data_IF_354823076485
#
_entry.id   IF_354823076485
#
_cell.length_a   1.000
_cell.length_b   1.000
_cell.length_c   1.000
_cell.angle_alpha   90.00
_cell.angle_beta   90.00
_cell.angle_gamma   90.00
#
_symmetry.space_group_name_H-M   'P 1'
#
loop_
_entity.id
_entity.type
_entity.pdbx_description
1 polymer ?
#
# COMPACT_ATOMS: atom_id res chain seq x y z
N UNK A 1 -8.57 -48.63 -5.68
CA UNK A 1 -8.52 -47.44 -6.27
C UNK A 1 -7.36 -47.12 -6.51
N UNK A 2 -7.56 -46.87 -7.89
CA UNK A 2 -5.86 -46.49 -8.50
C UNK A 2 -4.99 -45.75 -7.74
N UNK A 3 -3.37 -45.73 -7.58
CA UNK A 3 -2.67 -44.77 -6.71
C UNK A 3 -3.39 -43.39 -7.35
N UNK A 4 -3.13 -43.00 -8.64
CA UNK A 4 -3.56 -42.03 -8.82
C UNK A 4 -4.60 -41.17 -8.47
N UNK A 5 -6.08 -42.03 -8.77
CA UNK A 5 -7.14 -41.31 -7.79
C UNK A 5 -7.16 -40.83 -6.33
N UNK A 6 -6.07 -41.32 -5.73
CA UNK A 6 -6.01 -41.27 -4.56
C UNK A 6 -4.97 -39.69 -4.43
N UNK A 7 -4.43 -39.81 -5.08
CA UNK A 7 -3.21 -38.36 -5.24
C UNK A 7 -4.27 -37.38 -5.84
N UNK A 8 -4.86 -37.50 -6.50
CA UNK A 8 -6.09 -36.48 -7.14
C UNK A 8 -6.78 -35.93 -6.31
N UNK A 9 -7.59 -36.58 -5.41
CA UNK A 9 -8.49 -36.54 -4.22
C UNK A 9 -7.37 -36.13 -2.96
N UNK A 10 -6.15 -36.01 -3.06
CA UNK A 10 -5.86 -35.45 -1.80
C UNK A 10 -5.45 -33.95 -2.60
N UNK A 11 -4.67 -34.04 -3.60
CA UNK A 11 -4.35 -32.71 -4.11
C UNK A 11 -5.37 -31.64 -3.69
N UNK A 12 -6.94 -32.27 -4.83
CA UNK A 12 -7.88 -31.69 -4.39
C UNK A 12 -8.38 -31.12 -2.79
N UNK A 13 -8.18 -31.82 -2.19
CA UNK A 13 -8.47 -31.35 -0.56
C UNK A 13 -7.53 -30.28 0.16
N UNK A 14 -6.18 -30.38 -0.33
CA UNK A 14 -5.60 -29.27 0.20
C UNK A 14 -5.48 -27.81 -0.59
N UNK A 15 -5.90 -28.13 -1.98
CA UNK A 15 -6.44 -26.66 -2.60
C UNK A 15 -7.55 -26.22 -2.24
N UNK A 16 -8.56 -27.22 -1.74
CA UNK A 16 -9.60 -26.58 -1.03
C UNK A 16 -9.15 -25.94 0.51
N UNK A 17 -8.31 -26.56 1.56
CA UNK A 17 -8.15 -25.97 2.33
C UNK A 17 -7.07 -24.97 2.34
N UNK A 18 -6.20 -24.61 1.31
CA UNK A 18 -6.09 -23.46 1.02
C UNK A 18 -6.69 -22.54 0.30
N UNK A 19 -7.96 -22.44 0.19
CA UNK A 19 -8.60 -21.21 -0.63
C UNK A 19 -9.33 -21.09 0.90
N UNK A 20 -9.84 -22.30 1.57
CA UNK A 20 -10.76 -21.67 2.64
C UNK A 20 -9.54 -21.27 3.91
N UNK A 21 -8.54 -21.30 4.30
CA UNK A 21 -7.98 -21.02 5.22
C UNK A 21 -7.95 -19.07 4.66
N UNK A 22 -7.47 -18.91 3.33
CA UNK A 22 -6.69 -17.74 2.24
C UNK A 22 -8.29 -16.73 2.52
N UNK A 23 -9.32 -17.78 2.64
CA UNK A 23 -10.81 -16.82 2.67
C UNK A 23 -10.96 -16.10 4.00
N UNK A 24 -10.31 -17.05 5.01
CA UNK A 24 -10.66 -16.61 6.40
C UNK A 24 -9.69 -15.65 6.71
N UNK A 25 -8.35 -15.37 6.33
CA UNK A 25 -7.66 -14.06 6.22
C UNK A 25 -7.88 -13.21 5.46
N UNK A 26 -8.79 -13.05 4.34
CA UNK A 26 -9.66 -12.52 3.53
C UNK A 26 -10.43 -11.66 4.34
N UNK A 27 -11.06 -12.25 5.16
CA UNK A 27 -12.66 -12.09 6.03
C UNK A 27 -12.03 -11.16 7.18
N UNK A 28 -11.17 -11.65 7.57
CA UNK A 28 -10.24 -10.40 8.62
C UNK A 28 -9.71 -9.46 8.79
N UNK A 29 -9.25 -9.54 7.02
CA UNK A 29 -8.66 -8.04 6.64
C UNK A 29 -9.09 -7.06 5.64
N UNK A 30 -10.52 -7.80 5.25
CA UNK A 30 -11.56 -6.88 4.57
C UNK A 30 -12.30 -5.58 4.60
N UNK A 31 -11.44 -5.22 5.86
CA UNK A 31 -12.22 -4.05 6.63
C UNK A 31 -12.62 -2.49 5.56
N UNK A 32 -11.71 -2.81 4.60
CA UNK A 32 -11.77 -1.37 4.12
C UNK A 32 -12.11 -1.52 2.83
N UNK A 33 -11.41 -2.02 2.30
CA UNK A 33 -11.53 -2.75 0.26
C UNK A 33 -12.38 -3.77 0.37
N UNK A 34 -13.95 -3.61 0.31
CA UNK A 34 -15.07 -4.51 -0.23
C UNK A 34 -14.93 -4.89 -1.37
N UNK A 35 -14.97 -3.81 -2.29
CA UNK A 35 -15.26 -3.88 -3.52
C UNK A 35 -14.33 -4.79 -4.26
N UNK A 36 -13.54 -4.83 -4.07
CA UNK A 36 -11.83 -6.07 -4.60
C UNK A 36 -11.85 -6.86 -3.71
N UNK A 37 -12.53 -6.72 -2.51
CA UNK A 37 -12.24 -8.20 -1.69
C UNK A 37 -13.43 -9.09 -1.93
N UNK A 38 -14.58 -8.61 -2.26
CA UNK A 38 -15.75 -9.26 -2.46
C UNK A 38 -15.63 -10.28 -3.70
N UNK A 39 -15.49 -10.35 -4.53
CA UNK A 39 -15.07 -11.26 -5.98
C UNK A 39 -14.03 -12.01 -5.28
N UNK A 40 -12.75 -11.76 -4.94
CA UNK A 40 -11.87 -12.36 -4.44
C UNK A 40 -12.13 -13.69 -3.22
N UNK A 41 -13.01 -13.20 -2.87
CA UNK A 41 -13.89 -14.05 -1.44
C UNK A 41 -14.38 -14.82 -2.23
N UNK A 42 -15.13 -14.59 -3.27
CA UNK A 42 -16.02 -15.10 -3.97
C UNK A 42 -15.23 -16.15 -4.85
N UNK A 43 -14.42 -16.39 -5.25
CA UNK A 43 -13.47 -16.79 -6.05
C UNK A 43 -13.00 -17.77 -5.44
N UNK A 44 -12.58 -17.53 -4.08
CA UNK A 44 -11.88 -18.61 -2.98
C UNK A 44 -13.04 -19.81 -2.54
N UNK A 45 -13.93 -18.88 -2.59
CA UNK A 45 -15.11 -20.11 -1.58
C UNK A 45 -15.55 -20.81 -3.23
N UNK A 46 -15.95 -20.49 -3.91
CA UNK A 46 -16.21 -20.90 -5.39
C UNK A 46 -15.52 -22.39 -5.43
N UNK A 47 -14.11 -21.88 -5.46
CA UNK A 47 -12.98 -23.22 -6.03
C UNK A 47 -12.72 -24.05 -4.87
N UNK A 48 -12.62 -23.14 -3.24
CA UNK A 48 -12.71 -24.20 -2.30
C UNK A 48 -13.73 -25.33 -2.38
N UNK A 49 -14.87 -25.16 -2.45
CA UNK A 49 -16.53 -25.90 -2.73
C UNK A 49 -16.22 -26.71 -3.65
N UNK A 50 -15.76 -26.25 -5.60
CA UNK A 50 -15.08 -27.54 -5.97
C UNK A 50 -14.77 -28.37 -6.18
N UNK A 51 -13.14 -28.28 -5.41
CA UNK A 51 -12.22 -28.64 -5.24
C UNK A 51 -12.98 -29.93 -4.35
N UNK A 52 -13.70 -29.88 -3.41
CA UNK A 52 -14.29 -30.53 -2.24
C UNK A 52 -14.96 -31.68 -2.96
N UNK A 53 -15.71 -31.14 -3.83
CA UNK A 53 -16.41 -31.77 -4.67
C UNK A 53 -16.25 -32.76 -5.69
N UNK A 54 -15.00 -31.81 -6.86
CA UNK A 54 -13.82 -32.89 -7.55
C UNK A 54 -13.42 -34.28 -6.89
N UNK A 55 -12.89 -34.08 -5.41
CA UNK A 55 -12.04 -35.11 -4.49
C UNK A 55 -13.45 -36.33 -4.03
N UNK A 56 -14.31 -35.54 -3.97
CA UNK A 56 -15.43 -36.42 -3.63
C UNK A 56 -15.47 -37.27 -4.55
N UNK A 57 -15.66 -36.59 -5.75
CA UNK A 57 -16.44 -37.46 -7.43
C UNK A 57 -15.16 -38.62 -7.67
N UNK A 58 -13.90 -38.08 -7.44
CA UNK A 58 -12.61 -39.15 -7.18
C UNK A 58 -13.15 -40.47 -6.44
N UNK A 59 -13.21 -40.27 -5.17
CA UNK A 59 -13.03 -40.52 -4.65
C UNK A 59 -14.09 -42.33 -4.23
N UNK A 60 -15.49 -41.79 -4.77
CA UNK A 60 -16.48 -42.79 -4.66
C UNK A 60 -17.15 -43.04 -6.36
N UNK A 61 -15.87 -42.73 -7.14
CA UNK A 61 -16.26 -43.28 -8.26
C UNK A 61 -16.23 -44.60 -8.65
N UNK A 62 -17.31 -45.34 -8.72
CA UNK A 62 -17.12 -47.29 -9.00
C UNK A 62 -17.51 -47.52 -7.53
N UNK A 63 -17.88 -47.08 -6.51
CA UNK A 63 -18.68 -47.38 -5.20
C UNK A 63 -20.10 -47.90 -5.88
N UNK A 64 -20.56 -48.96 -5.02
CA UNK A 64 -21.91 -49.88 -5.41
C UNK A 64 -22.99 -49.45 -4.48
N UNK A 65 -22.64 -48.87 -3.37
CA UNK A 65 -23.37 -48.21 -2.79
C UNK A 65 -24.47 -46.79 -2.98
N UNK A 66 -25.53 -47.37 -2.21
CA UNK A 66 -26.62 -46.08 -2.47
C UNK A 66 -25.84 -44.53 -1.83
N UNK A 67 -25.06 -44.56 -1.58
CA UNK A 67 -24.71 -43.51 -0.96
C UNK A 67 -23.22 -43.02 -1.94
N UNK A 68 -23.10 -44.17 -2.22
CA UNK A 68 -22.43 -43.66 -3.64
C UNK A 68 -22.32 -42.91 -4.94
N UNK A 69 -23.50 -43.56 -5.47
CA UNK A 69 -24.52 -42.97 -6.22
C UNK A 69 -24.72 -41.44 -6.35
N UNK A 70 -25.43 -41.71 -5.03
CA UNK A 70 -25.77 -39.83 -4.59
C UNK A 70 -24.55 -38.71 -4.54
N UNK A 71 -23.52 -39.19 -3.97
CA UNK A 71 -22.27 -38.16 -3.90
C UNK A 71 -21.64 -37.95 -4.98
N UNK A 72 -21.66 -38.70 -6.40
CA UNK A 72 -20.77 -38.76 -7.41
C UNK A 72 -21.84 -38.01 -7.94
N UNK A 73 -23.20 -38.00 -8.31
CA UNK A 73 -24.12 -37.11 -9.03
C UNK A 73 -23.95 -35.84 -8.41
N UNK A 74 -24.29 -35.40 -7.46
CA UNK A 74 -24.47 -34.32 -6.36
C UNK A 74 -23.02 -33.49 -6.61
N UNK A 75 -21.68 -34.58 -6.88
CA UNK A 75 -20.39 -33.76 -6.57
C UNK A 75 -20.07 -33.19 -8.09
N UNK A 76 -20.82 -34.00 -9.20
CA UNK A 76 -20.50 -33.97 -10.57
C UNK A 76 -21.10 -32.50 -11.04
N UNK A 77 -22.28 -32.12 -10.47
CA UNK A 77 -23.27 -31.25 -10.80
C UNK A 77 -22.88 -29.92 -10.28
N UNK A 78 -22.31 -29.86 -8.92
CA UNK A 78 -21.70 -29.14 -8.04
C UNK A 78 -20.48 -29.01 -8.78
N UNK A 79 -19.56 -29.46 -9.33
CA UNK A 79 -18.10 -28.93 -9.88
C UNK A 79 -18.49 -28.18 -11.78
N UNK A 80 -19.87 -28.75 -12.01
CA UNK A 80 -20.38 -27.78 -13.41
C UNK A 80 -20.82 -26.50 -13.08
N UNK A 81 -21.57 -26.54 -11.82
CA UNK A 81 -22.25 -25.16 -11.39
C UNK A 81 -21.22 -23.96 -10.82
N UNK A 82 -20.38 -25.17 -10.03
CA UNK A 82 -19.06 -23.59 -9.40
C UNK A 82 -18.40 -23.08 -10.25
N UNK A 83 -17.80 -24.26 -11.29
CA UNK A 83 -17.17 -23.28 -12.14
C UNK A 83 -17.84 -21.74 -13.46
N UNK A 84 -19.34 -21.87 -13.53
CA UNK A 84 -19.82 -20.89 -13.64
C UNK A 84 -19.93 -19.56 -12.98
N UNK A 85 -20.23 -20.19 -11.54
CA UNK A 85 -19.80 -18.93 -10.58
C UNK A 85 -18.30 -18.53 -10.30
N UNK A 86 -17.18 -19.54 -10.58
CA UNK A 86 -16.19 -18.67 -10.77
C UNK A 86 -16.00 -17.77 -11.65
N UNK A 87 -16.57 -17.95 -13.39
CA UNK A 87 -17.02 -16.65 -13.98
C UNK A 87 -17.43 -16.02 -13.77
N UNK A 88 -18.28 -15.88 -13.03
CA UNK A 88 -18.93 -14.97 -12.57
C UNK A 88 -17.78 -14.10 -11.66
N UNK A 89 -17.87 -14.53 -10.40
CA UNK A 89 -16.86 -13.61 -9.86
C UNK A 89 -15.38 -13.36 -10.19
N UNK A 90 -14.79 -13.53 -11.70
CA UNK A 90 -13.89 -13.42 -12.06
C UNK A 90 -14.58 -12.51 -12.82
N UNK A 91 -15.07 -12.21 -13.41
CA UNK A 91 -15.93 -11.26 -14.34
C UNK A 91 -15.71 -9.66 -13.39
N UNK A 92 -16.46 -9.99 -12.48
CA UNK A 92 -16.89 -9.37 -11.63
C UNK A 92 -15.78 -8.63 -10.22
N UNK A 93 -14.36 -9.32 -10.74
CA UNK A 93 -13.30 -8.69 -10.70
C UNK A 93 -12.25 -7.88 -11.28
N UNK A 94 -12.36 -8.44 -12.42
CA UNK A 94 -11.60 -7.20 -13.67
C UNK A 94 -12.35 -6.10 -14.25
N UNK A 95 -13.95 -5.94 -14.07
CA UNK A 95 -14.19 -5.32 -14.28
C UNK A 95 -14.41 -4.02 -13.26
N UNK A 96 -14.53 -4.95 -12.14
CA UNK A 96 -14.46 -3.65 -10.64
C UNK A 96 -12.61 -3.10 -10.61
N UNK A 97 -11.40 -3.76 -10.97
CA UNK A 97 -9.97 -3.25 -11.02
C UNK A 97 -10.73 -1.94 -12.07
N UNK A 98 -10.90 -2.50 -13.57
CA UNK A 98 -10.93 -1.53 -14.79
C UNK A 98 -11.26 -0.41 -14.39
N UNK A 99 -12.81 -0.69 -13.48
CA UNK A 99 -13.40 0.80 -13.25
C UNK A 99 -12.42 1.71 -12.30
N UNK A 100 -11.71 0.92 -10.92
CA UNK A 100 -11.01 1.61 -10.11
C UNK A 100 -9.91 2.25 -10.64
N UNK A 101 -9.45 2.33 -11.92
CA UNK A 101 -8.07 2.64 -12.26
C UNK A 101 -8.46 3.63 -13.48
N UNK A 102 -10.15 3.77 -13.30
CA UNK A 102 -10.92 5.31 -13.96
C UNK A 102 -11.48 4.81 -15.36
N UNK A 103 -11.53 3.41 -15.99
CA UNK A 103 -12.03 2.80 -17.16
C UNK A 103 -13.46 2.34 -16.76
N UNK A 104 -13.85 1.76 -18.10
CA UNK A 104 -15.33 1.99 -18.60
C UNK A 104 -15.88 1.22 -17.54
N UNK A 105 -17.28 1.11 -17.09
CA UNK A 105 -17.97 0.38 -16.49
C UNK A 105 -18.76 -0.72 -17.26
N UNK A 106 -18.21 -1.43 -18.21
CA UNK A 106 -18.24 -2.72 -19.04
C UNK A 106 -19.62 -3.24 -18.63
N UNK A 107 -20.71 -2.46 -19.42
CA UNK A 107 -22.11 -2.66 -19.35
C UNK A 107 -22.85 -3.72 -20.34
N UNK A 108 -21.88 -3.90 -21.42
CA UNK A 108 -22.29 -4.68 -22.52
C UNK A 108 -21.68 -5.78 -21.96
N UNK A 109 -20.69 -5.92 -22.13
CA UNK A 109 -19.83 -7.17 -21.60
C UNK A 109 -20.81 -8.26 -20.70
N UNK A 110 -21.01 -7.36 -19.47
CA UNK A 110 -21.62 -7.56 -18.23
C UNK A 110 -23.02 -8.63 -18.45
N UNK A 111 -23.72 -7.30 -19.59
CA UNK A 111 -25.00 -8.27 -20.27
C UNK A 111 -25.04 -9.41 -21.16
N UNK A 112 -24.01 -9.51 -21.92
CA UNK A 112 -23.52 -10.70 -22.17
C UNK A 112 -23.36 -12.08 -21.62
N UNK A 113 -22.15 -11.38 -20.90
CA UNK A 113 -21.58 -12.81 -19.82
C UNK A 113 -22.98 -13.17 -18.59
N UNK A 114 -24.09 -11.85 -17.99
CA UNK A 114 -25.31 -12.33 -17.83
C UNK A 114 -25.60 -13.86 -18.15
N UNK A 115 -26.19 -13.06 -19.82
CA UNK A 115 -26.95 -13.70 -20.89
C UNK A 115 -26.60 -15.42 -20.42
N UNK A 116 -24.98 -15.72 -21.04
CA UNK A 116 -24.68 -16.64 -20.98
C UNK A 116 -24.76 -17.76 -19.71
N UNK A 117 -24.31 -17.12 -18.70
CA UNK A 117 -24.62 -17.37 -17.57
C UNK A 117 -25.62 -18.43 -17.07
N UNK A 118 -26.73 -17.27 -17.11
CA UNK A 118 -27.95 -18.05 -17.23
C UNK A 118 -28.47 -19.17 -18.63
N UNK A 119 -28.25 -18.95 -19.15
CA UNK A 119 -28.43 -19.81 -20.54
C UNK A 119 -27.74 -21.11 -19.69
N UNK A 120 -26.20 -20.91 -19.79
CA UNK A 120 -25.50 -22.48 -19.40
C UNK A 120 -26.20 -22.89 -18.10
N UNK A 121 -26.64 -22.71 -17.22
CA UNK A 121 -27.34 -22.52 -15.59
C UNK A 121 -28.93 -23.70 -16.30
N UNK A 122 -29.24 -23.16 -16.79
CA UNK A 122 -30.36 -23.59 -17.27
C UNK A 122 -30.10 -24.94 -17.96
N UNK A 123 -29.31 -24.71 -18.78
CA UNK A 123 -28.86 -25.95 -19.99
C UNK A 123 -28.33 -27.30 -19.17
N UNK A 124 -27.55 -26.60 -17.84
CA UNK A 124 -27.36 -27.97 -16.55
C UNK A 124 -28.22 -28.43 -15.93
N UNK A 125 -29.57 -27.46 -15.46
CA UNK A 125 -30.62 -28.31 -14.65
C UNK A 125 -31.51 -29.18 -16.00
N UNK A 126 -31.81 -28.56 -16.86
CA UNK A 126 -31.98 -29.80 -18.24
C UNK A 126 -31.61 -31.03 -18.38
N UNK A 127 -29.98 -30.77 -18.20
CA UNK A 127 -29.58 -31.93 -18.88
C UNK A 127 -29.89 -32.56 -18.07
N UNK A 128 -30.21 -33.10 -16.65
CA UNK A 128 -30.27 -34.15 -15.93
C UNK A 128 -31.62 -34.87 -16.47
N UNK A 129 -32.56 -34.53 -16.57
CA UNK A 129 -34.09 -35.11 -17.03
C UNK A 129 -33.60 -35.42 -18.23
N UNK A 130 -33.33 -34.86 -19.06
CA UNK A 130 -33.28 -34.86 -20.89
C UNK A 130 -31.59 -35.82 -21.11
N UNK A 131 -30.65 -35.75 -20.35
CA UNK A 131 -29.57 -36.79 -20.38
C UNK A 131 -28.75 -36.11 -21.34
N UNK A 132 -28.79 -34.83 -21.42
CA UNK A 132 -28.40 -33.73 -22.66
C UNK A 132 -26.39 -33.47 -22.13
N UNK A 133 -26.12 -33.56 -21.46
CA UNK A 133 -24.45 -33.13 -20.96
C UNK A 133 -23.95 -34.37 -21.02
N UNK A 134 -24.30 -34.98 -19.86
CA UNK A 134 -23.60 -36.52 -19.38
C UNK A 134 -24.83 -36.84 -18.49
N UNK A 135 -23.56 -38.57 -18.53
CA UNK A 135 -25.25 -39.56 -17.79
C UNK A 135 -23.95 -40.29 -16.95
N UNK A 136 -24.26 -41.53 -16.30
CA UNK A 136 -23.72 -42.78 -15.55
C UNK A 136 -24.28 -43.73 -16.05
N UNK A 137 -23.30 -44.39 -15.83
CA UNK A 137 -23.26 -45.83 -16.43
C UNK A 137 -24.11 -46.84 -15.01
N UNK A 138 -24.32 -47.97 -15.06
CA UNK A 138 -24.60 -48.87 -13.99
C UNK A 138 -23.66 -49.08 -12.97
N UNK A 139 -22.16 -48.73 -13.40
CA UNK A 139 -20.95 -48.95 -12.41
C UNK A 139 -20.50 -47.85 -11.45
N UNK A 140 -21.55 -47.00 -11.54
CA UNK A 140 -21.12 -45.20 -10.99
C UNK A 140 -20.30 -44.59 -11.72
N UNK A 141 -19.46 -44.72 -13.54
CA UNK A 141 -18.57 -44.10 -13.76
C UNK A 141 -19.82 -42.93 -14.46
N UNK A 142 -18.75 -41.94 -14.72
CA UNK A 142 -18.94 -41.29 -15.30
C UNK A 142 -19.12 -40.69 -16.84
N UNK A 143 -19.81 -40.56 -17.51
CA UNK A 143 -19.37 -40.58 -19.19
C UNK A 143 -19.67 -39.10 -19.58
N UNK A 144 -19.70 -38.46 -20.81
CA UNK A 144 -20.02 -37.65 -21.68
C UNK A 144 -20.60 -37.91 -22.83
N UNK A 145 -21.93 -37.57 -22.86
CA UNK A 145 -22.90 -37.52 -24.06
C UNK A 145 -22.58 -36.96 -25.04
N UNK A 146 -23.24 -36.75 -26.43
CA UNK A 146 -22.77 -36.25 -28.07
C UNK A 146 -23.04 -34.60 -27.98
N UNK A 147 -23.88 -34.32 -27.05
CA UNK A 147 -23.76 -32.99 -26.36
C UNK A 147 -22.97 -32.06 -25.93
N UNK A 148 -22.13 -32.70 -24.91
CA UNK A 148 -21.22 -32.14 -24.34
C UNK A 148 -20.80 -31.01 -24.90
N UNK A 149 -20.47 -31.22 -25.79
CA UNK A 149 -19.51 -29.69 -26.54
C UNK A 149 -20.53 -28.39 -26.67
N UNK A 150 -21.48 -28.25 -26.40
CA UNK A 150 -22.50 -27.42 -25.98
C UNK A 150 -22.49 -26.91 -25.19
N UNK A 151 -21.81 -27.42 -23.86
CA UNK A 151 -21.46 -26.81 -22.59
C UNK A 151 -20.18 -26.57 -22.81
N UNK A 152 -19.21 -27.19 -23.05
CA UNK A 152 -17.98 -26.34 -23.85
C UNK A 152 -18.05 -24.83 -24.19
N UNK A 153 -19.05 -24.94 -25.53
CA UNK A 153 -18.59 -23.98 -26.21
C UNK A 153 -19.26 -22.94 -25.37
N UNK A 154 -20.17 -23.14 -24.42
CA UNK A 154 -20.85 -21.72 -23.72
C UNK A 154 -20.00 -21.61 -22.89
N UNK A 155 -18.90 -21.88 -22.06
CA UNK A 155 -17.94 -21.91 -21.19
C UNK A 155 -16.41 -20.88 -21.93
N UNK A 156 -16.26 -21.24 -22.68
CA UNK A 156 -15.60 -20.55 -23.39
C UNK A 156 -16.08 -19.72 -24.15
N UNK A 157 -17.15 -19.28 -24.48
CA UNK A 157 -17.89 -18.63 -24.97
C UNK A 157 -17.89 -16.95 -24.04
N UNK A 158 -18.09 -17.59 -22.19
CA UNK A 158 -18.23 -16.52 -21.38
C UNK A 158 -16.47 -16.25 -21.33
N UNK A 159 -15.34 -17.05 -21.02
CA UNK A 159 -13.52 -17.05 -21.45
C UNK A 159 -13.97 -15.91 -22.31
N UNK A 160 -14.29 -16.03 -23.55
CA UNK A 160 -13.64 -15.42 -24.51
C UNK A 160 -14.19 -13.85 -24.22
N UNK A 161 -15.18 -13.55 -24.03
CA UNK A 161 -15.75 -12.29 -23.80
C UNK A 161 -15.09 -11.58 -22.41
N UNK A 162 -14.87 -12.12 -21.13
CA UNK A 162 -13.89 -11.62 -20.13
C UNK A 162 -12.38 -10.92 -20.90
N UNK A 163 -11.59 -12.42 -22.23
CA UNK A 163 -10.34 -11.88 -22.46
C UNK A 163 -10.63 -10.60 -23.15
N UNK A 164 -11.99 -10.56 -24.04
CA UNK A 164 -12.08 -9.58 -25.06
C UNK A 164 -12.17 -8.27 -24.44
N UNK A 165 -12.99 -8.31 -23.09
CA UNK A 165 -12.97 -7.00 -22.31
C UNK A 165 -11.87 -6.75 -21.73
N UNK A 166 -10.82 -7.27 -21.06
CA UNK A 166 -9.55 -7.38 -20.54
C UNK A 166 -8.41 -6.85 -21.40
N UNK A 167 -8.34 -6.99 -22.45
CA UNK A 167 -7.80 -6.90 -23.85
C UNK A 167 -8.03 -5.30 -24.24
N UNK A 168 -9.12 -4.93 -24.33
CA UNK A 168 -10.28 -3.54 -24.82
C UNK A 168 -9.35 -2.60 -23.72
N UNK A 169 -9.22 -3.53 -22.76
CA UNK A 169 -9.32 -2.12 -21.67
C UNK A 169 -7.61 -2.56 -20.90
N UNK A 170 -6.82 -2.67 -21.90
CA UNK A 170 -5.84 -2.77 -21.38
C UNK A 170 -4.86 -1.85 -20.61
N UNK A 171 -5.31 -0.80 -21.21
CA UNK A 171 -4.54 0.62 -21.16
C UNK A 171 -5.11 0.97 -19.71
N UNK A 172 -5.93 0.71 -18.67
CA UNK A 172 -6.11 1.35 -17.74
C UNK A 172 -5.75 0.26 -16.52
N UNK A 173 -4.95 -1.29 -16.87
CA UNK A 173 -4.29 -2.00 -16.29
C UNK A 173 -2.99 -1.60 -16.16
N UNK A 174 -2.58 -2.13 -14.57
CA UNK A 174 -1.35 -1.83 -14.32
C UNK A 174 -0.72 -3.02 -14.57
N UNK A 175 0.54 -3.28 -14.77
CA UNK A 175 1.53 -4.68 -15.24
C UNK A 175 1.35 -5.56 -14.53
N UNK A 176 1.07 -5.32 -12.79
CA UNK A 176 0.67 -6.91 -12.35
C UNK A 176 -0.42 -7.71 -12.77
N UNK A 177 -1.26 -6.01 -12.72
CA UNK A 177 -2.59 -6.77 -12.81
C UNK A 177 -2.70 -7.56 -14.28
N UNK A 178 -2.11 -6.89 -15.25
CA UNK A 178 -1.91 -7.32 -16.87
C UNK A 178 -1.47 -9.15 -16.63
N UNK A 179 -0.45 -9.38 -15.57
CA UNK A 179 -0.35 -10.78 -15.83
C UNK A 179 -1.05 -11.61 -15.18
N UNK A 180 -1.57 -10.88 -13.89
CA UNK A 180 -2.53 -11.93 -13.24
C UNK A 180 -3.95 -12.38 -13.80
N UNK A 181 -4.55 -11.10 -14.61
CA UNK A 181 -5.95 -11.59 -15.53
C UNK A 181 -4.92 -12.57 -16.76
N UNK A 182 -3.98 -12.65 -17.62
CA UNK A 182 -3.72 -13.32 -18.35
C UNK A 182 -3.62 -14.90 -17.53
N UNK A 183 -2.67 -14.72 -16.21
CA UNK A 183 -2.82 -16.04 -15.70
C UNK A 183 -4.05 -16.75 -15.48
N UNK A 184 -4.94 -15.81 -14.99
CA UNK A 184 -6.38 -16.37 -14.70
C UNK A 184 -7.54 -17.01 -15.75
N UNK A 185 -7.08 -16.39 -16.82
CA UNK A 185 -7.50 -16.23 -18.03
C UNK A 185 -7.13 -17.54 -19.36
N UNK A 186 -5.62 -17.58 -19.25
CA UNK A 186 -4.99 -18.43 -20.46
C UNK A 186 -4.86 -19.98 -19.64
N UNK A 187 -4.09 -20.03 -18.17
CA UNK A 187 -3.50 -20.77 -17.72
C UNK A 187 -4.89 -22.28 -17.49
N UNK A 188 -5.98 -21.81 -17.35
CA UNK A 188 -6.70 -22.68 -16.91
C UNK A 188 -7.43 -23.43 -18.58
N UNK A 189 -7.10 -22.43 -19.49
CA UNK A 189 -7.09 -23.33 -21.26
C UNK A 189 -6.33 -23.98 -21.39
N UNK A 190 -4.83 -23.51 -21.04
CA UNK A 190 -4.03 -24.48 -21.32
C UNK A 190 -4.22 -25.54 -20.69
N UNK A 191 -4.10 -25.23 -18.89
CA UNK A 191 -4.19 -26.76 -18.21
C UNK A 191 -5.52 -28.01 -19.29
N UNK A 192 -6.76 -27.73 -19.62
CA UNK A 192 -7.70 -28.16 -20.22
C UNK A 192 -7.47 -28.40 -21.35
N UNK A 193 -6.52 -27.76 -22.21
CA UNK A 193 -5.95 -28.75 -23.63
C UNK A 193 -4.76 -29.73 -23.19
N UNK A 194 -4.33 -29.58 -21.91
CA UNK A 194 -3.13 -30.44 -21.60
C UNK A 194 -4.03 -31.74 -21.47
N UNK A 195 -5.09 -31.73 -20.44
CA UNK A 195 -5.84 -32.84 -19.82
C UNK A 195 -6.32 -33.37 -20.82
N UNK A 196 -6.97 -33.01 -22.48
CA UNK A 196 -6.92 -33.68 -23.17
C UNK A 196 -6.23 -34.92 -23.85
N UNK A 197 -4.83 -34.51 -23.33
CA UNK A 197 -4.03 -36.06 -23.67
C UNK A 197 -3.51 -36.39 -22.59
N UNK A 198 -3.79 -36.16 -20.91
CA UNK A 198 -3.29 -36.41 -19.81
C UNK A 198 -4.63 -37.13 -18.93
N UNK A 199 -5.37 -37.82 -19.91
CA UNK A 199 -6.63 -38.18 -19.01
C UNK A 199 -6.35 -39.16 -17.51
N UNK A 200 -7.41 -38.23 -16.76
CA UNK A 200 -7.83 -38.95 -15.30
C UNK A 200 -6.72 -37.93 -14.28
N UNK A 201 -5.93 -36.75 -14.87
CA UNK A 201 -5.71 -35.39 -13.80
C UNK A 201 -6.39 -34.23 -14.01
N UNK A 202 -6.65 -33.82 -12.76
CA UNK A 202 -7.60 -32.24 -13.15
C UNK A 202 -6.17 -31.22 -12.64
N UNK A 203 -5.73 -31.00 -13.49
CA UNK A 203 -5.22 -29.59 -13.79
C UNK A 203 -5.32 -28.64 -13.79
N UNK A 204 -6.98 -28.21 -14.48
CA UNK A 204 -7.26 -27.01 -14.13
C UNK A 204 -7.86 -26.75 -12.75
N UNK A 205 -8.79 -27.56 -11.82
CA UNK A 205 -8.64 -27.13 -10.58
C UNK A 205 -7.21 -26.24 -10.00
N UNK A 206 -6.01 -26.98 -9.85
CA UNK A 206 -5.00 -26.71 -9.48
C UNK A 206 -4.92 -25.52 -9.56
N UNK A 207 -4.45 -25.32 -11.25
CA UNK A 207 -4.03 -23.96 -12.10
C UNK A 207 -5.22 -23.06 -10.97
N UNK A 208 -6.11 -22.93 -11.55
CA UNK A 208 -7.13 -22.16 -10.93
C UNK A 208 -7.01 -21.80 -9.14
N UNK A 209 -6.52 -22.55 -8.26
CA UNK A 209 -6.20 -23.02 -7.10
C UNK A 209 -5.02 -21.25 -6.96
N UNK A 210 -4.06 -22.08 -8.06
CA UNK A 210 -2.70 -21.17 -8.05
C UNK A 210 -2.55 -19.75 -8.64
N UNK A 211 -3.59 -19.60 -9.68
CA UNK A 211 -3.76 -18.32 -10.06
C UNK A 211 -4.32 -17.17 -8.90
N UNK A 212 -5.64 -17.84 -8.28
CA UNK A 212 -6.26 -17.02 -7.23
C UNK A 212 -5.54 -16.96 -5.62
N UNK A 213 -4.88 -17.31 -5.69
CA UNK A 213 -3.88 -17.14 -4.45
C UNK A 213 -3.16 -16.35 -4.75
N UNK A 214 -2.41 -16.41 -6.12
CA UNK A 214 -1.52 -14.50 -6.64
C UNK A 214 -2.57 -14.17 -6.41
N UNK A 215 -3.68 -13.61 -7.13
CA UNK A 215 -4.33 -12.52 -7.07
C UNK A 215 -4.70 -12.25 -5.53
N UNK A 216 -4.99 -13.04 -5.05
CA UNK A 216 -4.97 -12.63 -3.12
C UNK A 216 -3.69 -12.30 -2.81
N UNK A 217 -3.06 -12.59 -2.69
CA UNK A 217 -1.17 -12.09 -2.48
C UNK A 217 -1.22 -10.97 -2.94
N UNK A 218 -1.04 -10.56 -4.04
CA UNK A 218 -1.20 -9.08 -4.66
C UNK A 218 -2.06 -8.00 -4.22
N UNK A 219 -3.27 -8.47 -4.10
CA UNK A 219 -4.57 -8.09 -3.27
C UNK A 219 -4.17 -7.04 -1.47
N UNK A 220 -3.28 -8.19 -1.16
CA UNK A 220 -2.74 -7.98 0.28
C UNK A 220 -1.71 -7.21 0.55
N UNK A 221 -0.80 -7.36 -0.80
CA UNK A 221 0.44 -6.43 -0.69
C UNK A 221 0.19 -4.88 -1.01
N UNK A 222 -0.67 -4.92 -1.74
CA UNK A 222 -1.42 -3.74 -2.53
C UNK A 222 -1.85 -2.77 -2.02
N UNK A 223 -2.60 -3.55 -0.77
CA UNK A 223 -3.43 -2.96 -0.10
C UNK A 223 -2.71 -2.21 1.67
N UNK A 224 -1.92 -3.45 1.81
CA UNK A 224 -0.48 -2.28 2.76
C UNK A 224 0.21 -1.64 2.39
N UNK A 225 0.42 -1.66 1.22
CA UNK A 225 1.63 -0.51 0.54
C UNK A 225 0.44 1.09 0.63
N UNK A 226 -0.87 0.60 0.25
CA UNK A 226 -1.95 1.87 0.40
C UNK A 226 -2.00 2.49 1.72
N UNK A 227 -2.21 1.84 2.64
CA UNK A 227 -2.51 2.37 3.91
C UNK A 227 -1.05 2.76 4.59
N UNK A 228 -0.21 1.84 4.65
CA UNK A 228 1.23 2.33 4.92
C UNK A 228 1.40 4.10 4.18
N UNK A 229 1.37 4.09 3.03
CA UNK A 229 1.49 5.32 2.50
C UNK A 229 0.07 6.45 2.58
N UNK A 230 -0.98 6.05 3.15
CA UNK A 230 -2.06 7.04 3.87
C UNK A 230 -1.39 7.35 5.28
N UNK A 231 -1.42 6.23 6.15
CA UNK A 231 -0.77 6.80 7.37
C UNK A 231 0.39 7.70 7.15
N UNK A 232 1.66 7.49 6.43
CA UNK A 232 2.48 8.48 6.23
C UNK A 232 2.35 9.95 5.75
N UNK A 233 0.96 9.79 4.92
CA UNK A 233 0.78 11.35 4.27
C UNK A 233 0.19 11.81 5.66
N UNK A 234 -0.87 11.29 5.65
CA UNK A 234 -1.90 12.01 7.64
C UNK A 234 -0.56 12.37 8.39
N UNK A 235 0.18 11.74 8.83
CA UNK A 235 1.47 11.45 9.91
C UNK A 235 2.49 13.22 9.71
N UNK A 236 2.21 13.14 8.03
CA UNK A 236 3.17 14.17 7.90
C UNK A 236 2.42 15.84 7.24
N UNK A 237 0.77 16.15 7.30
CA UNK A 237 0.08 17.16 7.61
C UNK A 237 -0.34 16.86 8.69
N UNK A 238 -0.11 16.14 9.67
CA UNK A 238 -0.76 16.54 11.21
C UNK A 238 0.97 16.95 11.84
N UNK A 239 1.70 16.65 11.41
CA UNK A 239 3.40 17.77 11.88
C UNK A 239 3.28 19.03 11.51
N UNK A 240 2.80 19.10 9.95
CA UNK A 240 2.97 20.46 9.24
C UNK A 240 2.13 21.38 10.15
N UNK A 241 0.85 20.74 10.35
CA UNK A 241 -0.33 21.27 11.13
C UNK A 241 -0.01 22.07 12.59
N UNK A 242 0.75 21.23 13.24
CA UNK A 242 1.26 21.16 14.32
C UNK A 242 2.45 22.58 14.02
N UNK A 243 3.41 22.36 13.31
CA UNK A 243 4.22 23.52 12.81
C UNK A 243 3.42 24.72 12.57
N UNK A 244 2.46 24.86 11.85
CA UNK A 244 1.81 26.15 11.66
C UNK A 244 0.98 26.70 12.86
N UNK A 245 0.69 26.04 13.46
CA UNK A 245 -0.05 25.94 14.96
C UNK A 245 0.97 27.07 15.82
N UNK A 246 2.52 26.30 15.96
CA UNK A 246 3.36 27.01 16.20
C UNK A 246 3.96 28.52 15.91
N UNK A 247 4.21 28.40 14.85
CA UNK A 247 4.25 29.55 14.23
C UNK A 247 3.30 31.01 13.99
N UNK A 248 1.90 30.33 14.06
CA UNK A 248 0.98 31.22 14.27
C UNK A 248 0.78 31.85 16.11
N UNK A 249 1.59 31.26 16.56
CA UNK A 249 1.55 31.61 18.30
C UNK A 249 2.70 32.93 18.41
N UNK A 250 3.84 32.52 17.87
CA UNK A 250 4.88 33.35 17.70
C UNK A 250 4.69 34.36 16.57
N UNK A 251 3.98 35.74 16.65
CA UNK A 251 3.54 36.77 15.72
C UNK A 251 5.03 37.08 14.83
N UNK A 252 6.13 36.70 15.11
CA UNK A 252 7.38 37.06 14.50
C UNK A 252 8.26 35.68 13.25
N UNK A 253 7.19 34.45 13.69
CA UNK A 253 7.40 33.51 12.74
C UNK A 253 6.33 32.52 11.35
N UNK A 254 5.56 33.60 11.32
CA UNK A 254 4.65 32.98 10.00
C UNK A 254 5.81 32.22 9.23
N UNK A 255 5.43 30.97 8.69
CA UNK A 255 6.23 30.00 8.23
C UNK A 255 7.25 29.31 8.14
N UNK A 256 8.11 30.24 9.11
CA UNK A 256 9.64 29.62 9.69
C UNK A 256 9.93 28.51 9.49
N UNK A 257 9.05 27.63 10.51
CA UNK A 257 9.03 25.79 10.65
C UNK A 257 9.03 24.83 9.06
N UNK A 258 8.54 25.84 8.21
CA UNK A 258 8.33 24.94 6.78
C UNK A 258 9.72 25.58 6.43
N UNK A 259 10.33 26.77 6.21
CA UNK A 259 11.39 27.16 5.39
C UNK A 259 12.74 26.33 6.48
N UNK A 260 12.19 26.30 7.57
CA UNK A 260 13.60 25.66 8.19
C UNK A 260 13.95 24.16 8.13
N UNK A 261 12.09 23.65 7.73
CA UNK A 261 12.40 21.87 7.08
C UNK A 261 13.09 22.05 5.65
N UNK A 262 12.40 23.21 4.94
CA UNK A 262 12.79 22.90 3.46
C UNK A 262 14.88 23.49 3.28
N UNK A 263 15.25 23.98 4.20
CA UNK A 263 16.71 24.40 4.19
C UNK A 263 17.62 23.13 4.58
N UNK A 264 16.49 22.55 5.74
CA UNK A 264 17.51 21.02 6.42
C UNK A 264 17.23 19.94 5.53
N UNK A 265 16.13 20.08 4.44
CA UNK A 265 16.24 19.27 3.63
C UNK A 265 17.43 19.39 2.87
N UNK A 266 17.38 20.13 2.15
CA UNK A 266 18.77 20.41 1.32
C UNK A 266 19.48 20.34 1.52
N UNK A 267 19.93 20.41 3.13
CA UNK A 267 21.74 20.62 3.34
C UNK A 267 22.01 18.98 3.76
N UNK A 268 20.38 18.42 4.31
CA UNK A 268 20.56 16.94 4.23
C UNK A 268 20.90 15.60 2.81
N UNK A 269 20.36 16.67 1.50
CA UNK A 269 20.45 15.88 0.20
C UNK A 269 21.91 16.05 -0.18
N UNK A 270 22.45 17.30 0.15
CA UNK A 270 23.94 17.71 -0.33
C UNK A 270 24.71 16.60 0.50
N UNK A 271 24.26 16.42 1.70
CA UNK A 271 25.23 15.28 2.59
C UNK A 271 25.08 13.99 1.74
N UNK A 272 24.14 13.24 1.13
CA UNK A 272 24.10 12.46 0.45
C UNK A 272 23.50 10.93 1.61
N UNK A 273 23.04 11.68 2.90
CA UNK A 273 21.50 10.89 3.64
C UNK A 273 20.70 9.95 2.81
N UNK A 274 20.06 8.99 3.40
CA UNK A 274 19.13 8.13 2.80
C UNK A 274 17.57 8.93 3.09
N UNK A 275 16.54 8.46 2.33
CA UNK A 275 15.30 8.89 2.01
C UNK A 275 14.86 9.49 3.15
N UNK A 276 14.88 8.38 4.15
CA UNK A 276 14.17 8.26 5.57
C UNK A 276 14.93 9.02 6.41
N UNK A 277 16.16 9.25 6.45
CA UNK A 277 17.22 10.32 7.36
C UNK A 277 16.63 11.29 6.52
N UNK A 278 16.64 11.94 5.00
CA UNK A 278 15.88 13.25 4.81
C UNK A 278 14.41 13.46 5.46
N UNK A 279 13.71 12.60 5.25
CA UNK A 279 12.54 12.80 6.14
C UNK A 279 11.73 12.98 7.45
N UNK A 280 13.35 11.92 8.25
CA UNK A 280 13.10 12.26 9.71
C UNK A 280 13.20 13.42 9.96
N UNK A 281 14.64 14.55 9.09
CA UNK A 281 15.18 15.43 9.40
C UNK A 281 13.85 16.24 8.90
N UNK A 282 13.29 16.14 8.27
CA UNK A 282 12.54 17.63 7.78
C UNK A 282 11.63 17.48 8.63
N UNK A 283 10.55 16.17 9.39
CA UNK A 283 9.83 15.79 10.36
C UNK A 283 10.51 16.68 11.67
N UNK A 284 11.71 16.51 11.87
CA UNK A 284 12.40 16.99 13.08
C UNK A 284 12.38 18.85 13.01
N UNK A 285 12.44 19.09 11.83
CA UNK A 285 12.70 20.44 11.43
C UNK A 285 11.40 21.61 11.28
N UNK A 286 10.53 20.73 11.36
CA UNK A 286 9.40 20.94 11.56
C UNK A 286 8.74 21.67 13.01
N UNK A 287 9.37 20.68 13.50
CA UNK A 287 8.73 20.51 15.44
C UNK A 287 9.96 20.65 16.12
N UNK A 288 10.92 21.41 15.81
CA UNK A 288 12.17 21.98 16.46
C UNK A 288 11.77 23.19 17.55
N UNK A 289 10.73 23.77 17.15
CA UNK A 289 9.85 25.07 18.25
C UNK A 289 8.95 24.37 18.75
N UNK A 290 8.29 23.37 19.14
CA UNK A 290 7.52 22.80 19.57
C UNK A 290 6.86 23.37 20.98
N UNK A 291 7.99 23.38 21.67
CA UNK A 291 8.59 23.84 23.25
C UNK A 291 8.11 25.25 23.20
N UNK A 292 8.14 26.08 22.47
CA UNK A 292 7.90 27.54 22.34
C UNK A 292 5.73 27.61 23.10
N UNK A 293 5.23 26.12 22.69
CA UNK A 293 4.16 26.17 23.33
C UNK A 293 3.85 26.22 25.10
N UNK A 294 5.35 26.14 26.01
CA UNK A 294 5.24 26.14 26.95
C UNK A 294 5.85 27.75 27.29
N UNK A 295 6.11 28.22 26.54
CA UNK A 295 6.70 30.33 26.91
C UNK A 295 5.26 30.68 27.45
N UNK A 296 5.35 31.36 28.23
CA UNK A 296 3.95 32.48 28.58
C UNK A 296 3.70 33.53 26.99
N UNK A 297 2.48 33.74 26.57
CA UNK A 297 2.38 34.90 25.49
C UNK A 297 3.16 36.07 25.91
N UNK A 298 3.17 37.22 26.98
CA UNK A 298 3.58 38.06 27.71
C UNK A 298 5.55 37.96 27.18
N UNK A 299 5.89 36.90 27.16
CA UNK A 299 7.49 36.77 27.18
C UNK A 299 7.63 36.53 25.80
N UNK A 300 6.73 35.51 25.19
CA UNK A 300 7.29 35.22 23.73
C UNK A 300 6.89 36.27 22.44
N UNK A 301 5.82 37.03 22.86
CA UNK A 301 5.84 37.82 22.00
C UNK A 301 5.72 39.24 22.30
N UNK A 302 6.43 39.45 23.26
CA UNK A 302 6.98 40.79 23.83
C UNK A 302 7.31 41.72 23.13
N UNK A 303 7.04 43.41 22.81
CA UNK A 303 7.49 44.08 21.80
C UNK A 303 8.81 45.16 22.81
N UNK A 304 9.63 44.56 22.11
CA UNK A 304 11.25 45.25 22.64
C UNK A 304 12.49 44.11 22.60
N UNK A 305 13.10 44.36 23.85
CA UNK A 305 13.95 43.61 24.04
C UNK A 305 13.52 42.68 25.10
N UNK A 306 14.16 41.38 25.68
CA UNK A 306 13.81 40.49 26.68
C UNK A 306 14.58 41.37 27.98
N UNK A 307 14.53 40.93 28.97
CA UNK A 307 15.23 41.15 30.00
C UNK A 307 16.10 40.00 29.93
N UNK A 308 17.39 39.67 30.76
CA UNK A 308 17.63 38.56 31.22
C UNK A 308 17.15 37.34 31.40
N UNK A 309 16.32 37.45 32.46
CA UNK A 309 15.62 36.53 33.40
C UNK A 309 14.91 36.39 32.46
N UNK A 310 14.14 37.04 31.40
CA UNK A 310 12.85 36.19 30.73
C UNK A 310 14.01 35.66 29.62
N UNK A 311 14.95 36.16 28.92
CA UNK A 311 15.46 35.40 28.23
C UNK A 311 15.93 33.90 28.38
N UNK A 312 16.32 33.43 29.99
CA UNK A 312 16.38 32.19 30.35
C UNK A 312 15.15 31.39 30.06
N UNK A 313 14.16 32.61 30.30
CA UNK A 313 13.10 31.38 30.27
C UNK A 313 12.72 30.78 29.00
N UNK A 314 13.02 31.24 27.73
CA UNK A 314 12.76 31.52 26.59
C UNK A 314 13.81 30.17 26.02
N UNK A 315 14.82 30.54 26.63
CA UNK A 315 16.13 29.21 26.19
C UNK A 315 15.60 28.13 27.22
N UNK A 316 14.39 27.58 27.57
CA UNK A 316 13.75 26.46 28.50
C UNK A 316 13.09 25.72 26.99
N UNK A 317 12.58 26.99 25.96
CA UNK A 317 11.73 25.76 25.20
C UNK A 317 12.24 24.50 24.52
N UNK A 318 14.13 24.30 24.09
CA UNK A 318 14.75 23.05 24.15
C UNK A 318 14.27 21.84 24.67
N UNK A 319 14.35 22.24 25.85
CA UNK A 319 14.24 21.23 26.77
C UNK A 319 12.60 21.06 27.16
N UNK A 320 11.84 21.78 26.96
CA UNK A 320 10.41 21.68 26.83
C UNK A 320 10.10 20.85 25.53
N UNK A 321 10.08 21.36 24.48
CA UNK A 321 10.26 20.52 22.85
C UNK A 321 10.45 19.06 22.92
N UNK A 322 11.37 18.56 23.73
CA UNK A 322 12.05 17.31 24.33
C UNK A 322 11.25 16.81 25.00
N UNK A 323 10.32 17.63 26.34
CA UNK A 323 9.39 16.82 27.41
C UNK A 323 8.08 16.43 26.27
N UNK A 324 7.96 17.30 25.25
CA UNK A 324 6.33 16.79 24.62
C UNK A 324 6.61 15.90 23.82
N UNK A 325 7.57 15.83 22.88
CA UNK A 325 8.35 15.05 21.73
C UNK A 325 8.87 13.60 22.17
N UNK A 326 8.55 13.32 23.79
CA UNK A 326 9.10 12.37 23.91
C UNK A 326 8.13 11.33 24.52
N UNK A 327 6.73 12.00 24.39
CA UNK A 327 5.36 11.35 24.49
C UNK A 327 5.42 10.43 23.43
N UNK A 328 5.69 10.77 22.39
CA UNK A 328 5.98 10.12 20.74
C UNK A 328 6.88 8.89 20.95
N UNK A 329 6.41 7.27 21.75
CA UNK A 329 7.51 6.27 22.09
C UNK A 329 7.82 5.73 20.96
N UNK A 330 6.79 5.68 19.78
CA UNK A 330 7.47 5.46 18.25
C UNK A 330 8.42 5.75 17.43
N UNK A 331 8.56 7.13 17.42
CA UNK A 331 9.31 7.86 17.45
C UNK A 331 10.44 8.92 18.28
N UNK A 332 11.24 8.26 19.39
CA UNK A 332 12.04 9.24 20.37
C UNK A 332 13.28 10.13 19.38
N UNK A 333 13.17 10.06 18.24
CA UNK A 333 14.68 10.77 17.45
C UNK A 333 14.21 11.96 17.26
N UNK A 334 12.92 12.42 17.08
CA UNK A 334 11.72 13.79 17.09
C UNK A 334 12.50 14.65 17.66
N UNK A 335 12.33 13.93 18.93
CA UNK A 335 13.43 15.35 20.23
C UNK A 335 14.46 16.06 19.90
N UNK A 336 15.20 14.87 19.23
CA UNK A 336 16.60 15.51 19.04
C UNK A 336 16.89 16.87 18.30
N UNK A 337 16.17 17.18 17.25
CA UNK A 337 16.14 18.55 16.57
C UNK A 337 15.52 19.70 17.65
N UNK A 338 14.24 19.41 18.50
CA UNK A 338 13.95 20.19 19.28
C UNK A 338 14.66 20.50 20.35
N UNK A 339 15.57 19.76 21.30
CA UNK A 339 16.62 19.84 22.00
C UNK A 339 17.66 20.44 22.19
N UNK A 340 18.26 20.06 20.51
CA UNK A 340 19.79 20.28 20.68
C UNK A 340 19.65 21.37 19.23
N UNK A 341 19.26 22.40 18.63
CA UNK A 341 19.43 22.95 17.11
C UNK A 341 19.50 24.32 18.00
N UNK A 342 19.85 24.87 19.68
CA UNK A 342 20.24 25.76 19.60
C UNK A 342 21.73 25.18 20.80
N UNK A 343 22.21 24.17 20.51
CA UNK A 343 23.45 23.87 20.40
C UNK A 343 24.55 24.73 19.31
N UNK A 344 25.86 25.26 19.96
CA UNK A 344 27.10 25.83 19.14
C UNK A 344 28.04 24.86 19.24
N UNK A 345 28.79 24.92 18.06
CA UNK A 345 29.91 23.63 17.57
C UNK A 345 30.91 24.25 18.49
N UNK A 346 31.04 25.45 18.85
CA UNK A 346 32.52 25.90 20.48
C UNK A 346 31.62 25.03 21.38
N UNK A 347 30.58 24.56 21.86
CA UNK A 347 30.17 24.44 23.44
C UNK A 347 29.39 25.47 23.88
N UNK A 348 29.44 27.06 23.76
CA UNK A 348 28.59 28.07 23.84
C UNK A 348 27.52 27.88 23.92
N UNK A 349 26.39 27.16 23.28
CA UNK A 349 24.92 26.81 23.16
C UNK A 349 24.43 26.30 24.41
N UNK A 350 23.19 25.97 24.58
CA UNK A 350 22.51 25.48 25.15
C UNK A 350 21.14 24.50 24.81
N UNK A 351 20.49 23.21 25.21
CA UNK A 351 20.57 23.63 26.67
C UNK A 351 21.74 22.87 27.63
N UNK A 352 22.91 21.70 26.46
CA UNK A 352 23.44 20.91 27.31
C UNK A 352 24.76 21.30 26.93
N UNK A 353 25.34 22.80 26.11
CA UNK A 353 26.76 23.56 25.79
C UNK A 353 27.37 22.25 24.85
N UNK A 354 26.65 21.19 24.25
CA UNK A 354 27.34 20.18 23.66
C UNK A 354 28.82 20.49 22.49
N UNK A 355 29.86 19.96 22.57
CA UNK A 355 30.99 20.13 21.60
C UNK A 355 31.29 19.56 20.63
N UNK A 356 31.24 20.71 19.13
CA UNK A 356 31.46 20.02 18.28
C UNK A 356 30.56 18.77 17.71
N UNK A 357 31.19 17.49 17.66
CA UNK A 357 30.37 16.20 17.01
C UNK A 357 29.83 15.60 18.42
N UNK A 358 30.09 16.31 19.75
CA UNK A 358 28.73 15.30 20.64
C UNK A 358 27.41 16.23 20.28
N UNK A 359 27.43 17.01 19.09
CA UNK A 359 26.03 17.88 19.13
C UNK A 359 25.69 17.10 17.60
N UNK A 360 24.10 16.32 18.08
CA UNK A 360 23.91 15.11 16.80
C UNK A 360 23.79 16.06 15.31
N UNK A 361 24.13 15.45 14.40
CA UNK A 361 24.17 15.60 12.94
C UNK A 361 22.48 16.76 12.85
N UNK A 362 21.78 15.70 12.80
CA UNK A 362 20.37 16.48 12.68
C UNK A 362 20.00 17.73 13.09
N UNK A 363 20.77 17.84 14.85
CA UNK A 363 20.55 19.42 15.20
C UNK A 363 21.34 20.26 14.40
N UNK A 364 22.28 20.05 14.31
CA UNK A 364 23.78 20.63 13.26
C UNK A 364 23.13 21.15 12.13
N UNK A 365 22.35 20.31 11.44
CA UNK A 365 21.57 20.75 10.22
C UNK A 365 20.71 21.44 10.41
N UNK A 366 19.60 21.32 11.79
CA UNK A 366 18.58 22.44 11.99
C UNK A 366 19.10 23.46 12.59
N UNK A 367 19.92 23.49 12.91
CA UNK A 367 20.60 24.84 13.70
C UNK A 367 21.32 25.95 12.39
N UNK A 368 21.79 25.52 11.58
CA UNK A 368 22.32 25.96 10.35
C UNK A 368 21.08 26.49 9.40
N UNK A 369 20.20 25.45 9.42
CA UNK A 369 18.75 26.39 8.80
C UNK A 369 17.78 26.90 9.30
N UNK A 370 17.40 26.62 10.54
CA UNK A 370 16.88 27.99 11.44
C UNK A 370 17.93 29.25 11.73
N UNK A 371 19.17 29.67 12.02
CA UNK A 371 19.97 30.41 11.86
C UNK A 371 19.69 31.47 10.07
N UNK A 372 20.18 30.83 9.41
CA UNK A 372 19.89 31.11 7.87
C UNK A 372 18.59 31.62 7.61
N UNK A 373 17.48 30.86 8.05
CA UNK A 373 15.96 31.36 7.90
C UNK A 373 16.29 32.71 8.85
N UNK A 374 16.24 32.89 10.20
CA UNK A 374 16.74 33.94 10.92
C UNK A 374 17.65 35.31 10.57
N UNK A 375 18.34 35.20 9.63
CA UNK A 375 18.77 35.69 8.46
C UNK A 375 18.26 36.24 7.86
N UNK A 376 17.64 35.50 6.32
CA UNK A 376 16.97 35.80 5.48
C UNK A 376 15.16 35.95 5.47
N UNK A 377 15.22 36.24 7.14
CA UNK A 377 13.43 36.62 7.13
C UNK A 377 13.24 37.68 7.55
N UNK A 378 12.10 38.71 7.18
CA UNK A 378 11.79 39.67 7.68
C UNK A 378 11.32 39.71 9.26
N UNK A 379 12.19 40.45 10.08
CA UNK A 379 11.63 40.67 11.47
C UNK A 379 11.39 41.79 11.85
N UNK A 380 10.40 42.29 12.86
CA UNK A 380 9.89 43.46 12.88
C UNK A 380 10.79 44.49 13.85
N UNK A 381 12.31 43.78 13.79
CA UNK A 381 13.06 44.96 14.61
C UNK A 381 14.36 44.57 14.08
N UNK A 382 14.62 44.04 13.17
CA UNK A 382 15.53 44.18 11.93
C UNK A 382 15.23 43.84 10.66
N UNK A 383 16.11 44.81 9.58
CA UNK A 383 15.49 44.80 8.55
C UNK A 383 16.17 43.49 7.48
N UNK A 384 15.86 42.99 6.34
CA UNK A 384 16.18 41.85 5.59
C UNK A 384 17.81 42.37 5.59
N UNK A 385 18.86 40.78 5.85
CA UNK A 385 19.91 41.15 5.34
C UNK A 385 20.26 41.01 3.94
N UNK A 386 21.22 41.72 3.08
CA UNK A 386 21.39 41.03 2.07
C UNK A 386 22.12 39.84 1.63
N UNK A 387 22.11 38.58 0.83
CA UNK A 387 22.48 37.65 0.58
C UNK A 387 24.21 37.58 1.19
N UNK A 388 24.71 39.11 0.36
CA UNK A 388 26.34 38.88 0.62
C UNK A 388 26.43 39.18 2.23
N UNK A 389 25.66 39.58 2.89
CA UNK A 389 25.57 39.68 4.57
C UNK A 389 25.55 38.87 5.28
N UNK A 390 24.77 37.44 4.57
CA UNK A 390 24.23 36.66 5.09
C UNK A 390 25.35 35.76 4.67
N UNK A 391 25.80 35.40 3.54
CA UNK A 391 26.97 34.34 3.42
C UNK A 391 28.20 35.05 4.52
N UNK A 392 28.50 36.29 4.18
CA UNK A 392 29.50 36.76 5.29
C UNK A 392 29.46 36.14 6.59
N UNK A 393 28.61 36.12 6.92
CA UNK A 393 28.49 35.61 8.64
C UNK A 393 28.24 34.49 8.84
N UNK A 394 27.86 33.62 7.55
CA UNK A 394 28.01 32.24 7.87
C UNK A 394 29.81 31.85 7.76
N UNK A 395 30.25 32.24 6.97
CA UNK A 395 31.81 32.07 6.66
C UNK A 395 32.16 32.56 7.92
N UNK A 396 31.93 33.62 8.37
CA UNK A 396 32.83 34.22 9.93
C UNK A 396 32.48 33.27 10.91
N UNK A 397 31.34 32.58 11.17
CA UNK A 397 31.06 32.03 12.21
C UNK A 397 30.80 30.15 12.02
N UNK A 398 31.94 30.18 10.88
CA UNK A 398 31.80 28.27 10.64
C UNK A 398 33.26 28.14 11.76
N UNK A 399 32.94 26.89 12.54
CA UNK A 399 33.80 26.27 13.66
C UNK A 399 33.82 27.20 14.50
N UNK A 400 32.27 27.73 14.46
CA UNK A 400 32.02 28.49 15.91
C UNK A 400 30.73 28.71 16.41
N UNK A 401 29.91 28.63 15.81
CA UNK A 401 28.54 28.67 15.83
C UNK A 401 28.41 27.96 14.78
N UNK A 402 28.45 27.31 13.82
CA UNK A 402 28.19 26.43 13.16
C UNK A 402 29.24 25.29 12.61
N UNK A 403 28.58 24.35 12.42
CA UNK A 403 29.57 23.14 12.22
C UNK A 403 30.39 23.08 10.54
N UNK A 404 31.49 23.11 10.59
CA UNK A 404 32.34 23.70 9.32
C UNK A 404 31.33 23.34 7.79
N UNK A 405 31.43 21.65 8.27
CA UNK A 405 30.30 20.91 6.70
C UNK A 405 29.51 21.52 6.66
N UNK A 406 28.53 21.94 7.62
CA UNK A 406 27.45 22.12 7.09
C UNK A 406 27.00 24.06 7.01
N UNK A 407 28.06 24.58 7.38
CA UNK A 407 28.47 26.07 6.46
C UNK A 407 28.57 25.90 5.10
N UNK A 408 29.71 25.23 5.03
CA UNK A 408 30.04 25.00 3.56
C UNK A 408 28.90 24.74 2.31
N UNK A 409 28.43 23.49 3.11
CA UNK A 409 26.84 23.25 2.10
C UNK A 409 26.43 24.14 2.17
N UNK A 410 25.97 24.79 3.13
CA UNK A 410 24.82 26.01 2.93
C UNK A 410 25.22 27.45 2.43
N UNK A 411 26.56 27.46 2.13
CA UNK A 411 27.14 28.69 2.02
C UNK A 411 27.12 28.21 -0.14
N UNK A 412 26.89 27.23 -0.06
CA UNK A 412 27.06 26.29 -2.26
C UNK A 412 25.72 26.48 -2.60
N UNK A 413 24.29 26.74 -1.30
CA UNK A 413 23.48 26.83 -1.76
C UNK A 413 22.96 27.72 -1.77
N UNK A 414 23.24 28.57 -0.82
CA UNK A 414 23.25 30.92 -1.39
C UNK A 414 24.13 31.00 -2.56
N UNK A 415 25.26 30.25 -3.12
CA UNK A 415 26.20 30.37 -4.13
C UNK A 415 25.45 30.24 -5.76
N UNK A 416 24.52 29.30 -5.47
CA UNK A 416 23.60 28.84 -6.50
C UNK A 416 22.30 29.68 -6.74
N UNK A 417 21.91 30.36 -5.77
CA UNK A 417 20.58 31.25 -5.41
C UNK A 417 21.23 32.50 -6.03
N UNK A 418 21.31 32.73 -7.35
CA UNK A 418 21.59 34.11 -7.97
C UNK A 418 20.80 35.37 -7.92
N UNK A 419 19.44 34.52 -8.03
CA UNK A 419 18.20 35.52 -7.20
C UNK A 419 17.78 36.23 -6.24
N UNK A 420 18.60 35.32 -5.17
CA UNK A 420 17.90 35.34 -3.80
C UNK A 420 16.31 35.15 -3.55
N UNK A 421 16.11 33.77 -4.16
CA UNK A 421 14.29 33.25 -4.43
C UNK A 421 14.22 32.07 -3.25
N UNK A 422 15.37 32.13 -2.55
CA UNK A 422 15.25 30.66 -2.21
C UNK A 422 14.77 31.32 -0.09
N UNK A 423 14.91 32.42 0.25
CA UNK A 423 13.66 33.08 1.21
C UNK A 423 12.69 33.45 1.02
N UNK A 424 12.15 33.16 -0.40
CA UNK A 424 10.72 33.26 -0.64
C UNK A 424 10.21 32.09 -1.08
#
# INVERSE_FOLDING_TARGET
>A
MTNLASFQAISEFWSAALCFITAIILLATMRFDKKRAWPILGMLITNATLNVAEALAYLFRGGESQAAFTIVRVANFTVFLHNLFLFFFVFHFIATVIKENGGPNCRSERIIVYFLLAASIVLLILSRPFRFYYDFDATNHYFRLDNYWVMIALNESIALVIIFMTLRNWKYLHFLERIEFLMLELLPIVAMVVQLFFYGISLTTLVNTISILMIFMTYEFGYTDHVVKRERIFLNQVIASFATAIDARDIYTGGHSTRVAKYSKMIAERLGLSKEQIEEIEQMALLHDIGKLAIPDAILNKAGRLTPEEYEVIKTHPTKGKEILDKIVERPRLAIGAKWHHERFDGKGYPDGLLANNIPLEARIIGMADAYDAMSSNRSYRALLTQAQIRAEIERNSGSQFDPTMAHIMLSIIDEDKDYQLHE
#
